data_IF_962620839692
#
_entry.id   IF_962620839692
#
_cell.length_a   1.000
_cell.length_b   1.000
_cell.length_c   1.000
_cell.angle_alpha   90.00
_cell.angle_beta   90.00
_cell.angle_gamma   90.00
#
_symmetry.space_group_name_H-M   'P 1'
#
loop_
_entity.id
_entity.type
_entity.pdbx_description
1 polymer ?
#
# COMPACT_ATOMS: atom_id res chain seq x y z
N UNK A 1 -16.24 28.06 -23.10
CA UNK A 1 -16.62 27.23 -21.99
C UNK A 1 -18.03 26.88 -22.63
N UNK A 2 -18.72 25.60 -22.31
CA UNK A 2 -19.29 25.51 -22.33
C UNK A 2 -20.46 24.23 -21.27
N UNK A 3 -21.80 24.41 -20.65
CA UNK A 3 -22.26 23.52 -19.61
C UNK A 3 -22.71 22.56 -20.61
N UNK A 4 -22.75 21.33 -20.22
CA UNK A 4 -23.23 19.79 -20.76
C UNK A 4 -23.88 19.09 -19.92
N UNK A 5 -25.27 18.70 -20.36
CA UNK A 5 -25.85 17.35 -19.57
C UNK A 5 -25.32 16.17 -20.18
N UNK A 6 -24.82 15.51 -19.10
CA UNK A 6 -24.25 14.01 -19.84
C UNK A 6 -24.88 12.88 -19.40
N UNK A 7 -25.66 12.06 -19.82
CA UNK A 7 -26.14 10.91 -19.64
C UNK A 7 -25.39 9.73 -19.36
N UNK A 8 -24.75 9.55 -18.22
CA UNK A 8 -23.77 8.09 -18.62
C UNK A 8 -24.76 7.31 -18.18
N UNK A 9 -23.65 5.53 -18.46
CA UNK A 9 -24.08 4.47 -18.77
C UNK A 9 -24.81 3.93 -17.50
N UNK A 10 -24.27 4.53 -16.25
CA UNK A 10 -24.94 4.37 -14.27
C UNK A 10 -26.28 5.05 -14.93
N UNK A 11 -27.22 5.15 -15.29
CA UNK A 11 -28.32 6.06 -15.54
C UNK A 11 -28.18 7.08 -14.76
N UNK A 12 -27.32 7.40 -14.40
CA UNK A 12 -26.61 9.26 -13.76
C UNK A 12 -26.72 10.43 -15.01
N UNK A 13 -27.60 11.40 -14.86
CA UNK A 13 -27.18 12.74 -15.22
C UNK A 13 -26.29 13.48 -14.44
N UNK A 14 -25.26 13.98 -14.92
CA UNK A 14 -24.22 15.38 -14.13
C UNK A 14 -24.19 16.48 -15.46
N UNK A 15 -24.17 17.27 -14.72
CA UNK A 15 -23.61 18.90 -15.63
C UNK A 15 -22.45 18.74 -15.53
N UNK A 16 -21.89 18.84 -16.47
CA UNK A 16 -20.05 18.76 -16.95
C UNK A 16 -19.96 20.00 -17.44
N UNK A 17 -18.95 21.04 -16.73
CA UNK A 17 -18.02 22.33 -18.03
C UNK A 17 -16.95 21.74 -18.50
N UNK A 18 -17.17 21.72 -20.27
CA UNK A 18 -15.79 21.33 -20.59
C UNK A 18 -15.76 22.91 -21.44
N UNK A 19 -14.11 22.84 -21.29
CA UNK A 19 -13.70 23.80 -21.91
C UNK A 19 -12.49 23.17 -23.60
N UNK A 20 -12.02 23.85 -24.03
CA UNK A 20 -11.38 23.58 -25.44
C UNK A 20 -11.92 23.96 -26.02
N UNK A 21 -11.50 23.28 -27.69
CA UNK A 21 -12.17 23.26 -29.03
C UNK A 21 -13.27 22.68 -28.83
N UNK A 22 -14.70 22.51 -29.81
CA UNK A 22 -15.92 21.99 -30.03
C UNK A 22 -15.70 20.49 -30.07
N UNK A 23 -14.25 20.45 -31.37
CA UNK A 23 -14.67 18.57 -31.31
C UNK A 23 -13.59 18.13 -30.19
N UNK A 24 -13.19 18.45 -29.26
CA UNK A 24 -12.69 18.11 -27.92
C UNK A 24 -13.78 17.59 -27.01
N UNK A 25 -14.37 18.61 -27.14
CA UNK A 25 -15.60 18.85 -25.99
C UNK A 25 -16.46 17.53 -26.63
N UNK A 26 -16.99 17.68 -27.99
CA UNK A 26 -17.40 16.51 -28.21
C UNK A 26 -17.21 15.09 -28.49
N UNK A 27 -15.93 14.73 -28.58
CA UNK A 27 -15.46 13.75 -28.01
C UNK A 27 -15.38 13.35 -26.80
N UNK A 28 -15.01 14.26 -25.32
CA UNK A 28 -15.24 14.30 -24.32
C UNK A 28 -16.50 13.64 -23.67
N UNK A 29 -17.79 14.29 -24.42
CA UNK A 29 -18.51 14.14 -24.21
C UNK A 29 -19.25 12.50 -24.34
N UNK A 30 -18.74 11.85 -25.81
CA UNK A 30 -18.94 10.61 -25.94
C UNK A 30 -18.45 9.50 -25.31
N UNK A 31 -17.43 10.22 -24.71
CA UNK A 31 -16.36 9.40 -24.14
C UNK A 31 -16.91 9.33 -22.36
N UNK A 32 -17.72 10.33 -21.67
CA UNK A 32 -18.54 10.40 -20.62
C UNK A 32 -19.46 9.70 -20.64
N UNK A 33 -20.51 9.54 -21.75
CA UNK A 33 -21.96 8.82 -22.17
C UNK A 33 -21.36 7.16 -22.14
N UNK A 34 -20.35 7.37 -22.73
CA UNK A 34 -19.94 5.45 -22.52
C UNK A 34 -19.38 5.08 -21.25
N UNK A 35 -19.33 5.87 -19.92
CA UNK A 35 -18.97 5.60 -19.09
C UNK A 35 -19.58 6.05 -18.07
N UNK A 36 -19.50 5.32 -16.56
CA UNK A 36 -20.17 5.47 -15.45
C UNK A 36 -19.84 6.88 -14.90
N UNK A 37 -20.54 7.36 -14.24
CA UNK A 37 -19.99 8.88 -13.79
C UNK A 37 -18.98 8.75 -12.98
N UNK A 38 -18.52 9.83 -12.36
CA UNK A 38 -17.35 10.02 -11.11
C UNK A 38 -17.91 9.11 -9.72
N UNK A 39 -19.07 9.43 -9.43
CA UNK A 39 -19.54 8.93 -7.82
C UNK A 39 -19.50 7.15 -8.34
N UNK A 40 -20.36 6.90 -9.20
CA UNK A 40 -20.03 5.26 -9.36
C UNK A 40 -18.84 4.80 -9.42
N UNK A 41 -17.84 5.32 -9.95
CA UNK A 41 -16.83 4.94 -10.19
C UNK A 41 -15.89 4.39 -8.96
N UNK A 42 -15.87 6.06 -7.90
CA UNK A 42 -15.73 5.83 -6.83
C UNK A 42 -16.09 4.61 -5.76
N UNK A 43 -17.69 4.63 -6.12
CA UNK A 43 -18.27 3.81 -5.18
C UNK A 43 -17.45 2.41 -5.24
N UNK A 44 -18.09 1.77 -6.89
CA UNK A 44 -16.98 0.69 -7.27
C UNK A 44 -15.63 0.25 -6.87
N UNK A 45 -14.45 1.39 -7.12
CA UNK A 45 -13.56 1.18 -6.38
C UNK A 45 -13.56 1.16 -4.87
N UNK A 46 -14.43 1.50 -4.12
CA UNK A 46 -14.08 1.55 -2.50
C UNK A 46 -14.73 0.20 -2.22
N UNK A 47 -15.89 -0.35 -3.09
CA UNK A 47 -16.13 -1.85 -3.14
C UNK A 47 -15.15 -2.81 -3.02
N UNK A 48 -14.76 -2.43 -4.38
CA UNK A 48 -13.34 -3.53 -4.38
C UNK A 48 -12.35 -3.41 -3.82
N UNK A 49 -11.80 -2.16 -3.34
CA UNK A 49 -10.67 -1.81 -2.21
C UNK A 49 -11.11 -2.74 -1.00
N UNK A 50 -12.39 -3.17 -0.73
CA UNK A 50 -13.10 -3.60 0.95
C UNK A 50 -13.44 -5.01 0.44
N UNK A 51 -13.48 -5.34 -0.64
CA UNK A 51 -13.56 -7.11 -0.81
C UNK A 51 -12.09 -7.38 -0.73
N UNK A 52 -11.21 -6.66 -1.28
CA UNK A 52 -9.69 -6.76 -1.01
C UNK A 52 -8.86 -7.10 0.23
N UNK A 53 -9.35 -6.20 0.64
CA UNK A 53 -9.23 -6.13 2.63
C UNK A 53 -10.24 -7.16 3.19
N UNK A 54 -11.18 -7.83 2.97
CA UNK A 54 -11.82 -9.01 3.44
C UNK A 54 -11.22 -10.35 3.13
N UNK A 55 -10.79 -10.57 1.78
CA UNK A 55 -9.92 -11.80 1.21
C UNK A 55 -8.60 -11.85 1.71
N UNK A 56 -7.88 -10.68 1.94
CA UNK A 56 -6.74 -10.49 2.61
C UNK A 56 -6.80 -10.44 4.21
N UNK A 57 -8.02 -11.00 5.09
CA UNK A 57 -8.10 -11.42 6.28
C UNK A 57 -7.79 -9.69 7.43
N UNK A 58 -8.06 -8.56 6.51
CA UNK A 58 -7.61 -7.37 6.83
C UNK A 58 -8.67 -7.27 7.63
N UNK A 59 -8.81 -6.41 8.86
CA UNK A 59 -9.83 -5.96 9.55
C UNK A 59 -10.74 -4.50 8.82
N UNK A 60 -11.89 -4.28 9.52
CA UNK A 60 -12.79 -3.31 8.78
C UNK A 60 -12.35 -1.99 9.32
N UNK A 61 -12.08 -0.85 8.39
CA UNK A 61 -11.77 0.41 8.84
C UNK A 61 -13.10 1.33 9.09
N UNK A 62 -12.67 1.92 10.61
CA UNK A 62 -13.30 3.08 11.04
C UNK A 62 -13.18 4.41 10.85
N UNK A 63 -14.10 5.30 10.23
CA UNK A 63 -13.81 6.58 10.03
C UNK A 63 -15.50 7.22 8.87
N UNK A 64 -15.51 8.07 8.62
CA UNK A 64 -16.65 8.63 7.42
C UNK A 64 -16.10 8.31 6.44
N UNK A 65 -17.16 7.70 5.52
CA UNK A 65 -16.96 6.72 3.85
C UNK A 65 -16.04 7.44 3.29
N UNK A 66 -15.85 8.66 3.19
CA UNK A 66 -14.96 9.24 2.21
C UNK A 66 -13.30 9.00 3.01
N UNK A 67 -13.23 9.30 4.06
CA UNK A 67 -12.06 8.43 4.79
C UNK A 67 -12.02 7.17 4.85
N UNK A 68 -12.67 6.45 5.27
CA UNK A 68 -12.77 4.97 4.41
C UNK A 68 -12.18 4.81 3.27
N UNK A 69 -12.72 5.30 2.09
CA UNK A 69 -12.04 4.96 0.53
C UNK A 69 -11.31 5.09 0.54
N UNK A 70 -10.56 6.08 0.82
CA UNK A 70 -9.31 6.70 0.86
C UNK A 70 -8.16 6.05 1.63
N UNK A 71 -8.51 5.72 3.00
CA UNK A 71 -7.86 4.40 4.07
C UNK A 71 -7.45 3.41 3.22
N UNK A 72 -8.36 2.95 2.46
CA UNK A 72 -8.33 1.61 2.25
C UNK A 72 -7.40 1.66 1.20
N UNK A 73 -7.35 2.30 0.56
CA UNK A 73 -6.36 2.26 -0.70
C UNK A 73 -4.82 3.01 -0.06
N UNK A 74 -4.78 3.84 0.90
CA UNK A 74 -3.09 4.06 1.10
C UNK A 74 -2.74 3.04 2.13
N UNK A 75 -3.98 2.07 2.48
CA UNK A 75 -3.42 0.91 3.62
C UNK A 75 -3.12 -0.30 2.35
N UNK A 76 -3.43 -0.54 1.51
CA UNK A 76 -2.47 -1.29 0.41
C UNK A 76 -1.76 -0.93 -0.25
N UNK A 77 -0.95 0.48 -0.02
CA UNK A 77 -0.19 0.94 -0.98
C UNK A 77 1.21 0.62 0.05
N UNK A 78 0.67 1.51 1.22
CA UNK A 78 1.79 1.13 2.61
C UNK A 78 2.09 -0.10 2.84
N UNK A 79 1.15 -0.81 2.56
CA UNK A 79 1.28 -2.36 2.78
C UNK A 79 2.76 -2.75 1.95
N UNK A 80 2.01 -2.62 0.25
CA UNK A 80 2.88 -2.93 -0.68
C UNK A 80 4.17 -2.69 -0.45
N UNK A 81 4.50 -1.68 -0.34
CA UNK A 81 5.34 -0.37 0.27
C UNK A 81 6.41 -1.35 1.07
N UNK A 82 5.76 -1.20 2.46
CA UNK A 82 6.56 -1.58 3.66
C UNK A 82 6.77 -3.24 2.96
N UNK A 83 6.01 -4.77 2.35
CA UNK A 83 6.68 -5.82 2.08
C UNK A 83 7.35 -5.34 0.80
N UNK A 84 7.60 -4.98 0.28
CA UNK A 84 8.54 -4.33 -0.93
C UNK A 84 9.83 -4.08 -0.17
N UNK A 85 10.34 -3.20 0.36
CA UNK A 85 11.06 -2.83 1.47
C UNK A 85 11.76 -3.99 2.41
N UNK A 86 10.64 -4.89 2.99
CA UNK A 86 11.02 -6.46 3.46
C UNK A 86 11.86 -7.01 2.78
N UNK A 87 11.37 -7.32 1.28
CA UNK A 87 11.99 -7.87 0.57
C UNK A 87 13.29 -7.29 0.15
N UNK A 88 13.82 -6.33 -0.08
CA UNK A 88 14.62 -5.65 -0.35
C UNK A 88 15.77 -5.82 0.66
N UNK A 89 15.42 -5.99 1.82
CA UNK A 89 16.48 -6.41 2.40
C UNK A 89 17.27 -7.88 2.35
N UNK A 90 18.44 -7.71 1.79
CA UNK A 90 19.22 -8.92 0.98
C UNK A 90 19.15 -9.86 2.20
N UNK A 91 19.09 -9.95 3.75
CA UNK A 91 19.42 -10.38 4.80
C UNK A 91 18.07 -11.65 5.02
N UNK A 92 16.66 -11.04 4.33
CA UNK A 92 15.35 -11.66 4.45
C UNK A 92 15.18 -12.65 3.28
N UNK A 93 15.84 -12.58 1.83
CA UNK A 93 16.18 -13.54 1.26
C UNK A 93 17.32 -14.90 1.49
N UNK A 94 18.13 -14.48 2.11
CA UNK A 94 18.85 -15.57 2.62
C UNK A 94 18.79 -16.41 4.16
N UNK A 95 17.71 -16.10 5.27
CA UNK A 95 17.24 -16.68 6.43
C UNK A 95 17.84 -16.55 6.99
N UNK A 96 18.98 -15.48 7.32
CA UNK A 96 19.80 -15.61 8.35
C UNK A 96 19.45 -14.33 9.78
N UNK A 97 18.14 -13.94 9.14
CA UNK A 97 17.26 -13.38 10.79
C UNK A 97 16.96 -14.60 11.53
N UNK A 98 16.66 -15.95 11.09
CA UNK A 98 16.33 -16.36 12.09
C UNK A 98 17.54 -17.24 12.50
N UNK A 99 18.64 -16.78 12.58
CA UNK A 99 19.89 -17.83 13.32
C UNK A 99 20.19 -16.68 14.46
N UNK A 100 20.50 -17.33 16.04
CA UNK A 100 20.94 -16.24 17.13
C UNK A 100 22.05 -16.02 16.48
N UNK A 101 22.58 -15.11 17.39
CA UNK A 101 24.25 -14.77 17.65
C UNK A 101 25.03 -15.44 17.91
N UNK A 102 25.04 -16.68 18.59
CA UNK A 102 25.57 -17.79 19.01
C UNK A 102 25.22 -18.56 17.84
N UNK A 103 24.89 -18.68 17.11
CA UNK A 103 24.85 -19.18 16.17
C UNK A 103 25.16 -18.67 14.84
N UNK A 104 25.39 -17.61 14.60
CA UNK A 104 25.99 -17.00 13.55
C UNK A 104 27.57 -17.06 14.25
N UNK A 105 27.65 -16.54 15.54
CA UNK A 105 29.30 -16.94 16.13
C UNK A 105 29.74 -18.57 15.50
N UNK A 106 29.17 -19.57 16.23
CA UNK A 106 29.42 -20.85 15.81
C UNK A 106 29.86 -20.88 14.16
N UNK A 107 29.12 -20.41 13.28
CA UNK A 107 29.11 -20.65 11.97
C UNK A 107 30.72 -20.56 11.55
N UNK A 108 30.91 -18.67 12.10
CA UNK A 108 32.20 -18.03 11.25
C UNK A 108 33.31 -18.41 12.08
N UNK A 109 33.52 -19.11 13.25
CA UNK A 109 34.00 -19.22 14.17
C UNK A 109 34.75 -20.90 13.10
N UNK A 110 33.49 -21.83 12.82
CA UNK A 110 34.05 -22.80 12.33
C UNK A 110 34.45 -22.83 11.12
N UNK A 111 34.23 -21.27 10.04
CA UNK A 111 35.28 -21.41 9.10
C UNK A 111 36.18 -20.46 9.16
N UNK A 112 36.78 -20.65 10.41
CA UNK A 112 38.35 -19.89 10.85
C UNK A 112 38.37 -18.59 10.66
N UNK A 113 37.13 -17.50 10.61
CA UNK A 113 36.77 -16.16 10.97
C UNK A 113 37.88 -15.62 12.20
N UNK A 114 38.34 -14.80 12.24
CA UNK A 114 39.06 -14.56 13.48
C UNK A 114 37.52 -13.43 14.16
N UNK A 115 37.95 -13.64 16.07
CA UNK A 115 36.57 -13.02 16.79
C UNK A 115 36.72 -11.42 16.76
N UNK A 116 37.72 -10.36 15.73
CA UNK A 116 37.67 -8.94 15.87
C UNK A 116 36.68 -9.48 14.25
N UNK A 117 36.45 -9.92 13.69
CA UNK A 117 35.88 -9.93 12.16
C UNK A 117 34.61 -10.59 12.48
N UNK A 118 34.29 -11.44 13.81
CA UNK A 118 33.12 -11.62 14.21
C UNK A 118 32.19 -10.83 14.45
N UNK A 119 33.31 -9.93 15.48
CA UNK A 119 32.44 -8.89 16.51
C UNK A 119 31.94 -8.11 15.63
N UNK A 120 32.61 -7.35 14.55
CA UNK A 120 32.17 -6.52 13.38
C UNK A 120 30.96 -7.11 12.55
N UNK A 121 31.03 -8.61 12.02
CA UNK A 121 30.19 -8.96 11.37
C UNK A 121 28.44 -8.99 12.36
N UNK A 122 28.25 -8.89 13.22
CA UNK A 122 27.68 -9.40 14.49
C UNK A 122 26.50 -7.92 14.76
N UNK A 123 27.20 -6.80 14.90
CA UNK A 123 27.48 -5.89 14.85
C UNK A 123 26.35 -5.05 13.69
N UNK A 124 27.35 -5.26 12.10
CA UNK A 124 26.44 -5.08 11.03
C UNK A 124 24.90 -6.28 10.96
N UNK A 125 24.86 -7.34 11.19
CA UNK A 125 24.08 -8.11 11.74
C UNK A 125 22.69 -7.30 12.53
N UNK A 126 23.47 -6.93 13.49
CA UNK A 126 21.96 -6.28 14.60
C UNK A 126 21.83 -5.24 13.94
N UNK A 127 22.20 -4.13 13.35
CA UNK A 127 21.90 -3.12 12.88
C UNK A 127 20.57 -3.26 11.39
N UNK A 128 20.71 -4.61 11.36
CA UNK A 128 19.86 -4.83 9.59
C UNK A 128 18.73 -5.93 10.25
N UNK A 129 18.91 -6.16 11.66
CA UNK A 129 17.89 -7.11 12.33
C UNK A 129 17.03 -5.94 12.87
N UNK A 130 17.71 -5.53 13.36
CA UNK A 130 16.63 -3.79 14.17
C UNK A 130 15.47 -2.98 12.91
N UNK A 131 16.52 -2.63 11.91
CA UNK A 131 15.22 -2.31 10.72
C UNK A 131 14.78 -3.06 9.95
N UNK A 132 15.03 -4.59 9.72
CA UNK A 132 13.86 -5.52 9.57
C UNK A 132 12.79 -5.74 10.82
N UNK A 133 13.06 -5.71 11.59
CA UNK A 133 12.00 -5.89 12.90
C UNK A 133 11.23 -4.59 12.93
N UNK A 134 11.74 -3.29 12.47
CA UNK A 134 10.87 -2.30 12.40
C UNK A 134 9.96 -2.24 11.71
N UNK A 135 10.40 -2.90 10.14
CA UNK A 135 9.80 -2.85 9.30
C UNK A 135 8.48 -4.08 9.42
N UNK A 136 8.90 -5.27 9.61
CA UNK A 136 7.76 -6.29 10.17
C UNK A 136 7.03 -5.59 10.78
N UNK A 137 6.94 -5.03 12.04
CA UNK A 137 6.17 -4.17 13.06
C UNK A 137 5.81 -3.65 12.37
N UNK A 138 5.74 -2.21 11.77
CA UNK A 138 4.97 -1.40 10.75
C UNK A 138 3.76 -2.71 10.14
N UNK A 139 4.27 -3.07 9.13
CA UNK A 139 3.54 -4.44 8.64
C UNK A 139 2.01 -5.03 9.67
N UNK A 140 2.65 -4.70 10.57
CA UNK A 140 1.91 -5.79 11.60
C UNK A 140 1.02 -4.81 11.91
N UNK A 141 1.69 -3.61 12.27
CA UNK A 141 0.41 -2.65 13.07
C UNK A 141 -0.93 -2.03 11.67
N UNK A 142 0.29 -1.93 10.44
CA UNK A 142 -0.63 -1.60 9.82
C UNK A 142 -1.95 -2.74 9.18
N UNK A 143 -1.68 -3.99 9.47
CA UNK A 143 -2.56 -5.09 9.39
C UNK A 143 -3.89 -5.15 10.45
N UNK A 144 -3.36 -4.48 11.71
CA UNK A 144 -4.80 -4.80 12.64
C UNK A 144 -5.14 -3.42 12.97
N UNK A 145 -4.59 -2.71 12.21
CA UNK A 145 -5.10 -0.93 12.65
C UNK A 145 -6.49 -1.30 12.03
N UNK A 146 -7.40 -0.26 12.82
CA UNK A 146 -8.72 0.07 12.55
C UNK A 146 -9.11 1.51 11.56
N UNK A 147 -8.43 2.31 12.45
CA UNK A 147 -8.25 3.53 12.08
C UNK A 147 -8.44 4.04 10.68
N UNK A 148 -9.70 4.54 9.82
CA UNK A 148 -9.21 5.21 8.80
C UNK A 148 -8.33 6.57 8.63
N UNK A 149 -7.96 7.23 9.70
CA UNK A 149 -7.73 8.44 10.24
C UNK A 149 -6.12 8.17 9.94
N UNK A 150 -5.50 6.73 11.09
CA UNK A 150 -4.31 6.70 11.07
C UNK A 150 -3.55 6.57 9.58
N UNK A 151 -4.79 5.53 8.57
CA UNK A 151 -3.91 5.86 7.67
C UNK A 151 -3.18 6.98 6.68
N UNK A 152 -4.54 8.13 7.12
CA UNK A 152 -4.22 9.16 6.57
C UNK A 152 -2.94 10.42 6.83
N UNK A 153 -3.14 10.02 8.10
CA UNK A 153 -1.90 10.53 9.12
C UNK A 153 0.09 9.92 8.85
N UNK A 154 -0.73 8.54 8.75
CA UNK A 154 1.16 7.97 8.31
C UNK A 154 1.11 7.60 7.11
N UNK A 155 0.46 8.46 5.99
CA UNK A 155 1.14 8.44 4.56
C UNK A 155 2.20 8.23 3.67
#
# INVERSE_FOLDING_TARGET
MGKYTVNHTCGHTVEVQLFGPIKERERKMEWMQSTICSDCYRKQEAEAAKAKAENSGLPELQGSEKQIAWALKLRQEQIKIAEDTLHGLRWYASGAYKLTEEEITANLRSKGVAEAEIKARLAAVASEKEKYERQLALIEQMKVETSAKWFIENR
#
